data_IF_245156526147
#
_entry.id   IF_245156526147
#
_cell.length_a   1.000
_cell.length_b   1.000
_cell.length_c   1.000
_cell.angle_alpha   90.00
_cell.angle_beta   90.00
_cell.angle_gamma   90.00
#
_symmetry.space_group_name_H-M   'P 1'
#
loop_
_entity.id
_entity.type
_entity.pdbx_description
1 polymer ?
#
# COMPACT_ATOMS: atom_id res chain seq x y z
N UNK A 1 -13.44 4.35 3.25
CA UNK A 1 -12.71 4.40 2.24
C UNK A 1 -13.61 3.97 1.11
N UNK A 2 -13.51 4.96 -0.01
CA UNK A 2 -14.71 4.54 -1.39
C UNK A 2 -13.40 4.26 -2.20
N UNK A 3 -12.78 3.24 -1.86
CA UNK A 3 -12.28 2.45 -3.59
C UNK A 3 -13.66 2.52 -4.42
N UNK A 4 -13.38 2.53 -6.16
CA UNK A 4 -14.71 2.61 -6.84
C UNK A 4 -14.97 0.63 -6.40
N UNK A 5 -15.85 0.55 -6.69
CA UNK A 5 -16.67 -0.76 -6.47
C UNK A 5 -15.84 -1.97 -7.03
N UNK A 6 -14.75 -2.61 -6.22
CA UNK A 6 -14.10 -3.96 -7.15
C UNK A 6 -15.37 -5.15 -7.15
N UNK A 7 -14.57 -5.40 -8.17
CA UNK A 7 -15.87 -7.25 -7.75
C UNK A 7 -15.19 -7.98 -7.01
N UNK A 8 -16.54 -8.44 -6.37
CA UNK A 8 -16.34 -9.35 -5.18
C UNK A 8 -16.27 -10.61 -5.14
N UNK A 9 -14.95 -11.35 -4.45
CA UNK A 9 -14.25 -12.40 -4.80
C UNK A 9 -15.14 -13.59 -5.77
N UNK A 10 -16.36 -13.80 -4.45
CA UNK A 10 -17.23 -14.66 -4.99
C UNK A 10 -18.05 -14.17 -6.82
N UNK A 11 -18.45 -13.10 -7.22
CA UNK A 11 -18.56 -13.08 -8.69
C UNK A 11 -17.56 -13.21 -9.57
N UNK A 12 -16.41 -13.18 -9.14
CA UNK A 12 -14.96 -13.75 -9.79
C UNK A 12 -14.79 -15.06 -9.85
N UNK A 13 -15.00 -15.89 -8.81
CA UNK A 13 -14.97 -16.96 -8.62
C UNK A 13 -15.97 -17.65 -9.41
N UNK A 14 -17.07 -17.40 -9.56
CA UNK A 14 -17.91 -18.22 -10.49
C UNK A 14 -17.84 -18.03 -11.53
N UNK A 15 -17.76 -16.67 -12.23
CA UNK A 15 -16.61 -16.36 -13.64
C UNK A 15 -15.82 -17.49 -13.98
N UNK A 16 -15.33 -17.85 -13.24
CA UNK A 16 -13.67 -18.13 -13.59
C UNK A 16 -14.29 -19.96 -13.90
N UNK A 17 -14.84 -20.27 -12.72
CA UNK A 17 -15.73 -21.57 -13.05
C UNK A 17 -17.03 -21.83 -14.17
N UNK A 18 -17.44 -21.03 -14.35
CA UNK A 18 -18.61 -20.79 -15.17
C UNK A 18 -17.98 -21.13 -17.00
N UNK A 19 -17.22 -20.07 -16.54
CA UNK A 19 -16.72 -19.93 -18.23
C UNK A 19 -15.08 -20.63 -18.60
N UNK A 20 -14.11 -21.05 -17.63
CA UNK A 20 -13.26 -21.86 -18.12
C UNK A 20 -12.78 -23.52 -18.40
N UNK A 21 -14.16 -23.91 -18.00
CA UNK A 21 -14.09 -25.43 -18.64
C UNK A 21 -13.24 -26.45 -17.63
N UNK A 22 -12.64 -27.42 -19.44
CA UNK A 22 -12.15 -28.41 -19.03
C UNK A 22 -10.29 -27.65 -19.63
N UNK A 23 -10.20 -26.67 -19.87
CA UNK A 23 -8.61 -26.50 -20.53
C UNK A 23 -7.51 -26.48 -18.86
N UNK A 24 -6.90 -27.24 -19.81
CA UNK A 24 -5.24 -27.22 -18.43
C UNK A 24 -5.27 -25.85 -17.80
N UNK A 25 -5.29 -25.69 -16.46
CA UNK A 25 -5.17 -24.34 -15.65
C UNK A 25 -3.86 -23.72 -16.31
N UNK A 26 -2.62 -24.56 -16.45
CA UNK A 26 -1.39 -23.79 -16.60
C UNK A 26 -1.44 -23.12 -18.15
N UNK A 27 -2.65 -23.40 -19.35
CA UNK A 27 -2.44 -22.93 -20.02
C UNK A 27 -3.05 -21.71 -20.13
N UNK A 28 -4.02 -21.37 -19.50
CA UNK A 28 -4.61 -20.36 -19.06
C UNK A 28 -4.36 -18.82 -18.33
N UNK A 29 -4.71 -17.77 -19.08
CA UNK A 29 -4.07 -16.56 -18.51
C UNK A 29 -5.38 -15.57 -18.82
N UNK A 30 -5.68 -15.24 -17.16
CA UNK A 30 -6.64 -13.66 -16.67
C UNK A 30 -5.65 -13.26 -17.02
N UNK A 31 -6.25 -11.70 -17.71
CA UNK A 31 -6.05 -10.79 -17.95
C UNK A 31 -6.94 -9.77 -17.35
N UNK A 32 -6.63 -9.02 -16.56
CA UNK A 32 -7.50 -7.56 -16.09
C UNK A 32 -6.72 -6.33 -16.34
N UNK A 33 -7.06 -5.74 -16.96
CA UNK A 33 -6.47 -4.79 -18.00
C UNK A 33 -7.02 -3.05 -16.42
N UNK A 34 -7.67 -3.14 -15.41
CA UNK A 34 -8.23 -2.34 -14.26
C UNK A 34 -7.94 -3.33 -13.11
N UNK A 35 -6.99 -3.68 -12.80
CA UNK A 35 -6.77 -4.95 -11.59
C UNK A 35 -7.16 -4.03 -9.88
N UNK A 36 -7.05 -3.15 -10.24
CA UNK A 36 -6.71 -2.03 -8.63
C UNK A 36 -6.53 -2.83 -7.87
N UNK A 37 -7.15 -3.08 -6.43
CA UNK A 37 -6.70 -4.07 -5.35
C UNK A 37 -6.21 -5.53 -5.55
N UNK A 38 -6.78 -5.81 -7.25
CA UNK A 38 -6.13 -7.32 -7.35
C UNK A 38 -7.45 -8.42 -6.71
N UNK A 39 -8.49 -7.91 -6.98
CA UNK A 39 -9.29 -9.22 -6.77
C UNK A 39 -9.50 -10.39 -7.44
N UNK A 40 -9.64 -9.63 -9.19
CA UNK A 40 -9.39 -10.69 -10.50
C UNK A 40 -8.33 -10.95 -10.54
N UNK A 41 -7.24 -10.70 -10.39
CA UNK A 41 -5.88 -11.36 -9.92
C UNK A 41 -5.86 -12.73 -9.08
N UNK A 42 -5.57 -11.74 -7.80
CA UNK A 42 -5.76 -12.97 -6.85
C UNK A 42 -6.84 -14.45 -6.97
N UNK A 43 -8.00 -14.34 -6.88
CA UNK A 43 -8.92 -15.78 -7.24
C UNK A 43 -8.29 -16.22 -8.63
N UNK A 44 -8.09 -15.80 -9.41
CA UNK A 44 -7.36 -16.25 -10.96
C UNK A 44 -6.07 -17.08 -10.08
N UNK A 45 -5.14 -16.63 -9.88
CA UNK A 45 -3.82 -17.06 -8.31
C UNK A 45 -4.33 -18.43 -8.10
N UNK A 46 -5.55 -17.94 -7.15
CA UNK A 46 -5.98 -19.46 -6.26
C UNK A 46 -6.45 -20.22 -6.92
N UNK A 47 -6.61 -20.09 -8.20
CA UNK A 47 -7.57 -20.87 -8.84
C UNK A 47 -6.43 -22.16 -10.09
N UNK A 48 -5.12 -20.83 -9.61
CA UNK A 48 -3.92 -21.86 -10.24
C UNK A 48 -3.56 -21.29 -11.69
N UNK A 49 -4.14 -20.38 -12.39
CA UNK A 49 -3.89 -19.82 -13.10
C UNK A 49 -2.95 -18.70 -13.75
N UNK A 50 -2.47 -18.96 -14.52
CA UNK A 50 -1.43 -17.22 -14.98
C UNK A 50 -2.58 -16.04 -14.74
N UNK A 51 -1.77 -14.89 -14.17
CA UNK A 51 -2.17 -14.25 -14.49
C UNK A 51 -1.79 -12.47 -14.38
N UNK A 52 -2.51 -11.66 -15.02
CA UNK A 52 -1.56 -10.13 -16.11
C UNK A 52 -2.22 -9.71 -15.35
N UNK A 53 -2.21 -8.05 -14.93
CA UNK A 53 -3.03 -7.13 -14.79
C UNK A 53 -2.70 -6.00 -15.06
N UNK A 54 -3.49 -4.67 -14.91
CA UNK A 54 -2.10 -3.35 -15.27
C UNK A 54 -3.09 -2.31 -14.27
N UNK A 55 -2.44 -1.50 -13.34
CA UNK A 55 -3.23 -0.99 -12.27
C UNK A 55 -2.14 0.50 -12.49
N UNK A 56 -2.78 1.88 -12.31
CA UNK A 56 -2.31 3.13 -12.54
C UNK A 56 -2.44 3.42 -11.46
N UNK A 57 -3.01 3.23 -10.19
CA UNK A 57 -2.72 3.76 -9.16
C UNK A 57 -1.77 2.92 -8.38
N UNK A 58 -0.34 3.24 -7.81
CA UNK A 58 0.65 2.39 -7.53
C UNK A 58 0.15 2.18 -5.86
N UNK A 59 -0.72 2.90 -5.46
CA UNK A 59 -0.97 2.11 -4.00
C UNK A 59 -1.89 0.83 -4.14
N UNK A 60 -2.98 0.99 -4.79
CA UNK A 60 -3.84 -0.67 -5.48
C UNK A 60 -2.27 -1.57 -6.46
N UNK A 61 -1.94 -1.32 -6.70
CA UNK A 61 -0.81 -2.05 -7.64
C UNK A 61 0.13 -2.66 -6.83
N UNK A 62 0.34 -1.52 -5.36
CA UNK A 62 1.44 -2.35 -4.46
C UNK A 62 0.52 -3.00 -3.64
N UNK A 63 -0.55 -2.78 -3.56
CA UNK A 63 -1.16 -3.61 -2.64
C UNK A 63 -1.84 -5.07 -3.50
N UNK A 64 -2.33 -4.82 -4.33
CA UNK A 64 -2.23 -6.04 -5.53
C UNK A 64 -1.58 -7.07 -5.72
N UNK A 65 -0.17 -6.20 -6.02
CA UNK A 65 1.15 -7.15 -5.56
C UNK A 65 1.57 -7.93 -4.13
N UNK A 66 1.40 -7.55 -3.40
CA UNK A 66 1.56 -8.04 -1.95
C UNK A 66 0.68 -8.70 -2.02
N UNK A 67 -0.57 -8.88 -2.15
CA UNK A 67 -1.84 -10.02 -2.20
C UNK A 67 -1.10 -11.33 -2.69
N UNK A 68 -0.67 -11.24 -4.15
CA UNK A 68 -0.22 -12.34 -5.03
C UNK A 68 1.06 -12.93 -4.25
N UNK A 69 1.93 -12.23 -3.68
CA UNK A 69 3.28 -12.56 -2.66
C UNK A 69 2.87 -13.22 -1.07
N UNK A 70 1.50 -13.27 -0.71
CA UNK A 70 1.30 -13.21 0.62
C UNK A 70 1.68 -14.43 1.03
N UNK A 71 2.10 -15.46 0.30
CA UNK A 71 2.55 -17.18 0.95
C UNK A 71 3.72 -17.18 0.98
N UNK A 72 4.64 -15.89 0.51
CA UNK A 72 6.39 -15.75 0.78
C UNK A 72 6.95 -15.00 1.84
N UNK A 73 5.54 -14.59 2.36
CA UNK A 73 5.86 -12.91 3.31
C UNK A 73 6.39 -13.63 4.84
N UNK A 74 7.55 -13.92 4.71
CA UNK A 74 8.62 -13.76 6.04
C UNK A 74 7.89 -13.63 7.56
N UNK A 75 6.66 -14.40 8.14
CA UNK A 75 6.27 -13.77 9.38
C UNK A 75 7.05 -13.37 10.49
N UNK A 76 8.08 -14.42 10.97
CA UNK A 76 8.54 -13.90 12.17
C UNK A 76 9.46 -12.62 11.48
N UNK A 77 10.03 -12.29 10.50
CA UNK A 77 10.97 -11.06 10.07
C UNK A 77 10.12 -10.04 10.38
N UNK A 78 8.95 -10.24 9.67
CA UNK A 78 7.47 -9.25 9.64
C UNK A 78 7.67 -8.93 11.54
N UNK A 79 6.93 -9.73 11.80
CA UNK A 79 6.86 -9.54 13.82
C UNK A 79 8.54 -9.36 14.10
N UNK A 80 9.26 -8.86 14.21
CA UNK A 80 10.52 -9.05 14.67
C UNK A 80 10.76 -7.34 13.88
N UNK A 81 10.11 -6.76 12.77
CA UNK A 81 10.08 -5.33 11.89
C UNK A 81 8.79 -4.60 12.99
N UNK A 82 7.94 -4.91 13.47
CA UNK A 82 7.00 -4.88 13.60
C UNK A 82 7.35 -4.02 15.38
N UNK A 83 7.50 -4.75 16.06
CA UNK A 83 8.22 -4.51 17.57
C UNK A 83 9.54 -3.73 17.27
N UNK A 84 10.40 -3.38 16.45
CA UNK A 84 11.74 -2.54 16.07
C UNK A 84 10.85 -1.33 15.65
N UNK A 85 9.75 -1.22 14.77
CA UNK A 85 8.46 0.19 14.55
C UNK A 85 8.19 0.28 16.00
N UNK A 86 7.63 0.19 16.56
CA UNK A 86 7.19 0.09 17.96
C UNK A 86 8.17 0.98 18.99
N UNK A 87 9.22 0.27 19.23
CA UNK A 87 10.24 0.33 19.58
C UNK A 87 11.11 1.72 19.82
N UNK A 88 11.27 1.84 17.78
CA UNK A 88 11.48 3.25 17.28
C UNK A 88 10.62 4.52 17.61
N UNK A 89 9.54 3.79 17.16
CA UNK A 89 8.39 4.93 17.37
C UNK A 89 8.27 5.80 18.63
N UNK A 90 8.05 5.03 19.52
CA UNK A 90 8.08 5.25 21.28
C UNK A 90 9.55 6.01 21.52
N UNK A 91 10.76 5.70 20.71
CA UNK A 91 12.08 6.55 21.12
C UNK A 91 11.99 8.08 20.19
N UNK A 92 11.22 8.13 19.26
CA UNK A 92 11.64 9.25 18.39
C UNK A 92 10.37 10.28 19.04
N UNK A 93 9.18 10.03 19.09
CA UNK A 93 7.99 10.40 19.49
C UNK A 93 7.31 9.80 21.02
N UNK A 94 8.08 10.18 21.90
CA UNK A 94 7.19 9.92 23.40
C UNK A 94 6.34 10.67 23.61
N UNK A 95 5.12 10.00 24.49
CA UNK A 95 3.66 10.40 24.89
C UNK A 95 4.28 11.85 25.76
N UNK A 96 4.00 12.51 25.38
CA UNK A 96 4.18 14.04 25.89
C UNK A 96 4.71 14.99 24.99
N UNK A 97 4.93 15.20 23.71
CA UNK A 97 5.07 16.21 23.17
C UNK A 97 6.33 17.15 22.12
N UNK A 98 7.13 16.01 22.31
CA UNK A 98 8.43 16.48 21.66
C UNK A 98 9.43 15.50 20.92
N UNK A 99 9.56 15.75 19.94
CA UNK A 99 10.41 14.63 19.17
C UNK A 99 11.71 15.00 19.41
N UNK A 100 12.17 13.37 19.95
CA UNK A 100 13.95 13.57 20.33
C UNK A 100 14.89 13.63 19.09
N UNK A 101 14.58 14.26 17.64
CA UNK A 101 15.00 14.59 17.12
C UNK A 101 14.30 15.31 15.98
N UNK A 102 14.85 15.36 14.53
CA UNK A 102 14.63 16.13 13.09
C UNK A 102 14.22 14.55 12.43
N UNK A 103 12.96 14.32 11.94
CA UNK A 103 13.13 13.51 10.75
C UNK A 103 14.04 13.76 9.48
N UNK A 104 14.98 12.17 9.12
CA UNK A 104 15.82 12.47 7.85
C UNK A 104 14.32 12.51 6.21
N UNK A 105 13.82 12.00 6.38
CA UNK A 105 12.76 11.73 5.43
C UNK A 105 11.99 13.25 5.40
N UNK A 106 11.63 13.78 3.97
CA UNK A 106 10.57 15.41 3.92
C UNK A 106 9.71 15.03 3.17
N UNK A 107 8.95 16.19 3.63
CA UNK A 107 7.64 16.25 2.64
C UNK A 107 7.74 16.50 1.32
N UNK A 108 7.02 15.87 0.18
CA UNK A 108 7.55 15.95 -1.28
C UNK A 108 7.07 17.69 -1.45
N UNK A 109 7.78 18.57 -2.61
CA UNK A 109 7.85 19.56 -3.21
C UNK A 109 6.16 19.53 -3.85
N UNK A 110 5.48 21.18 -2.86
CA UNK A 110 4.20 21.05 -3.26
C UNK A 110 3.30 19.91 -2.45
N UNK A 111 3.36 19.41 -1.15
CA UNK A 111 2.73 18.81 0.01
C UNK A 111 2.16 19.89 0.86
N UNK A 112 1.72 20.51 0.26
CA UNK A 112 1.00 21.85 0.78
C UNK A 112 -0.11 22.69 0.03
N UNK A 113 -1.25 22.09 0.54
CA UNK A 113 -2.61 22.61 -0.46
C UNK A 113 -2.84 24.18 0.14
N UNK A 114 -4.17 24.55 0.34
CA UNK A 114 -4.29 25.95 0.90
C UNK A 114 -4.75 25.37 2.29
N UNK A 115 -4.57 24.30 2.94
CA UNK A 115 -4.48 23.78 3.97
C UNK A 115 -3.30 22.68 4.10
N UNK A 116 -2.66 22.85 5.63
CA UNK A 116 -1.92 21.71 5.94
C UNK A 116 -2.24 20.44 5.50
N UNK A 117 -1.63 19.18 5.01
CA UNK A 117 -1.95 18.00 4.75
C UNK A 117 -2.26 17.37 5.75
N UNK A 118 -1.16 18.01 7.19
CA UNK A 118 -1.42 16.61 8.53
C UNK A 118 -1.28 18.03 9.41
N UNK A 119 -1.75 18.08 10.50
CA UNK A 119 -1.09 18.91 11.48
C UNK A 119 0.20 18.11 12.17
N UNK A 120 1.49 19.40 11.88
CA UNK A 120 2.34 19.58 12.49
C UNK A 120 3.29 18.05 13.65
N UNK A 121 2.40 17.81 14.38
CA UNK A 121 2.69 16.67 14.73
C UNK A 121 2.41 15.24 14.12
N UNK A 122 1.16 15.03 13.54
CA UNK A 122 1.49 13.98 12.83
C UNK A 122 2.15 13.87 11.66
N UNK A 123 2.24 15.07 10.58
CA UNK A 123 3.31 14.96 9.69
C UNK A 123 5.23 14.36 10.25
N UNK A 124 5.45 14.87 11.67
CA UNK A 124 6.77 14.19 11.96
C UNK A 124 6.60 13.15 12.14
N UNK A 125 5.36 12.48 12.63
CA UNK A 125 5.40 10.93 13.16
C UNK A 125 5.28 10.42 11.76
N UNK A 126 4.48 11.15 11.06
CA UNK A 126 4.82 10.15 9.39
C UNK A 126 6.33 10.64 8.83
N UNK A 127 6.98 11.50 8.92
CA UNK A 127 8.35 11.47 8.27
C UNK A 127 9.51 10.38 9.26
N UNK A 128 8.92 10.13 10.76
CA UNK A 128 9.89 9.28 11.09
C UNK A 128 9.53 7.91 10.61
N UNK A 129 8.07 7.55 10.61
CA UNK A 129 7.46 6.02 9.81
C UNK A 129 8.41 5.86 8.73
N UNK A 130 8.14 7.07 7.80
CA UNK A 130 9.00 6.98 6.67
C UNK A 130 10.78 6.45 6.17
N UNK A 131 11.42 7.29 7.64
CA UNK A 131 12.63 7.21 7.86
C UNK A 131 13.00 5.62 8.11
N UNK A 132 11.92 5.26 9.35
CA UNK A 132 12.17 3.63 9.54
C UNK A 132 11.89 2.57 8.04
N UNK A 133 10.75 3.06 7.26
CA UNK A 133 10.34 2.18 6.58
C UNK A 133 11.79 2.26 5.29
N UNK A 134 11.90 3.01 5.15
CA UNK A 134 13.36 3.34 4.28
C UNK A 134 14.78 2.62 4.47
N UNK A 135 14.73 2.48 5.87
CA UNK A 135 15.82 1.85 6.34
C UNK A 135 15.29 -0.06 6.96
N UNK A 136 14.21 -0.31 6.41
CA UNK A 136 14.16 -2.11 6.06
C UNK A 136 14.95 -2.64 4.79
N UNK A 137 15.78 -3.41 5.54
CA UNK A 137 16.96 -4.11 3.89
C UNK A 137 15.52 -5.05 2.97
N UNK A 138 14.74 -5.99 3.82
CA UNK A 138 13.94 -6.56 2.91
C UNK A 138 12.72 -5.77 2.06
N UNK A 139 12.33 -6.06 0.93
CA UNK A 139 12.06 -5.03 -0.10
C UNK A 139 10.36 -5.91 0.32
N UNK A 140 10.15 -6.75 0.79
CA UNK A 140 8.51 -7.46 0.89
C UNK A 140 8.37 -7.06 2.00
N UNK A 141 9.17 -6.58 3.31
CA UNK A 141 8.49 -6.71 4.12
C UNK A 141 8.61 -4.65 4.39
N UNK A 142 9.20 -4.23 3.46
CA UNK A 142 9.01 -2.38 3.23
C UNK A 142 8.30 -2.73 2.55
N UNK A 143 7.78 -2.99 1.50
CA UNK A 143 6.63 -2.47 0.82
C UNK A 143 5.12 -3.15 1.79
N UNK A 144 5.17 -3.86 2.67
CA UNK A 144 4.01 -4.45 3.43
C UNK A 144 3.76 -2.98 4.74
N UNK A 145 4.68 -3.02 4.85
CA UNK A 145 4.77 -1.25 5.96
C UNK A 145 4.32 -0.05 5.37
N UNK A 146 5.03 -0.13 3.94
CA UNK A 146 4.11 1.00 2.81
C UNK A 146 2.74 1.37 2.46
N UNK A 147 2.71 0.10 2.28
CA UNK A 147 0.77 -0.47 2.29
C UNK A 147 0.23 0.06 3.80
N UNK A 148 0.71 -0.86 4.72
CA UNK A 148 0.34 -0.20 5.74
C UNK A 148 0.11 1.19 6.42
N UNK A 149 1.14 1.94 6.22
CA UNK A 149 1.06 3.23 6.64
C UNK A 149 0.10 3.71 5.22
N UNK A 150 0.16 3.32 4.05
CA UNK A 150 -0.97 4.59 3.32
C UNK A 150 -2.05 4.26 3.33
N UNK A 151 -2.68 2.85 3.94
CA UNK A 151 -3.97 2.26 4.49
C UNK A 151 -4.34 3.36 5.71
N UNK A 152 -3.67 3.69 6.34
CA UNK A 152 -4.14 4.95 8.13
C UNK A 152 -3.77 6.28 7.34
N UNK A 153 -3.15 6.66 6.21
CA UNK A 153 -2.92 8.25 6.27
C UNK A 153 -3.94 9.24 6.08
N UNK A 154 -4.88 8.57 5.28
CA UNK A 154 -6.23 9.63 4.86
C UNK A 154 -6.97 9.51 6.24
N UNK A 155 -7.15 8.47 7.35
CA UNK A 155 -7.79 8.91 9.03
C UNK A 155 -7.05 9.67 9.62
N UNK A 156 -5.61 9.77 9.09
CA UNK A 156 -4.67 10.90 9.73
C UNK A 156 -4.51 12.14 9.60
N UNK A 157 -5.04 12.51 8.06
CA UNK A 157 -5.26 13.66 7.64
C UNK A 157 -5.65 14.72 8.05
N UNK A 158 -5.66 15.86 7.70
CA UNK A 158 -6.58 17.08 7.72
C UNK A 158 -7.41 17.10 6.46
N UNK A 159 -7.53 16.22 5.76
CA UNK A 159 -8.37 15.97 4.43
C UNK A 159 -9.83 15.55 4.82
N UNK A 160 -10.66 16.04 4.09
CA UNK A 160 -11.88 15.76 4.97
C UNK A 160 -12.95 15.52 3.14
N UNK A 161 -13.24 14.15 3.00
CA UNK A 161 -13.98 14.22 1.80
C UNK A 161 -15.10 14.70 1.34
N UNK A 162 -14.88 15.64 0.53
CA UNK A 162 -16.44 16.36 0.03
C UNK A 162 -15.79 15.76 -1.51
N UNK A 163 -17.51 15.01 -1.48
CA UNK A 163 -17.70 14.59 -2.55
C UNK A 163 -17.34 15.07 -4.32
N UNK A 164 -16.70 16.82 -4.11
CA UNK A 164 -16.33 17.16 -5.55
C UNK A 164 -14.59 17.75 -5.66
N UNK A 165 -13.77 16.90 -4.53
CA UNK A 165 -12.41 17.01 -4.36
C UNK A 165 -12.04 15.87 -4.77
N UNK A 166 -11.23 15.60 -5.78
CA UNK A 166 -10.62 14.10 -5.86
C UNK A 166 -8.82 14.91 -6.60
N UNK A 167 -8.07 14.88 -5.37
CA UNK A 167 -7.03 14.94 -5.74
C UNK A 167 -6.38 14.71 -4.05
N UNK A 168 -5.89 12.88 -4.29
CA UNK A 168 -4.87 12.58 -3.05
C UNK A 168 -4.05 11.71 -3.51
N UNK A 169 -3.40 12.01 -4.77
CA UNK A 169 -2.20 12.34 -5.60
C UNK A 169 -1.32 12.64 -4.04
N UNK A 170 -1.15 13.69 -3.44
CA UNK A 170 0.03 13.76 -2.73
C UNK A 170 0.13 12.77 -1.77
N UNK A 171 -1.00 12.13 -1.24
CA UNK A 171 -0.42 10.86 -0.46
C UNK A 171 0.05 9.65 -0.82
N UNK A 172 -0.37 9.53 -1.97
CA UNK A 172 0.05 8.40 -3.32
C UNK A 172 1.64 8.50 -3.63
N UNK A 173 1.57 9.87 -3.73
CA UNK A 173 3.38 10.29 -3.98
C UNK A 173 4.02 9.85 -2.69
N UNK A 174 3.80 10.42 -1.38
CA UNK A 174 4.47 10.19 -0.13
C UNK A 174 5.14 9.07 -0.12
N UNK A 175 4.19 7.48 -0.29
CA UNK A 175 4.40 6.19 -0.71
C UNK A 175 5.25 5.90 -2.06
N UNK A 176 5.32 7.06 -2.87
CA UNK A 176 6.26 6.47 -3.92
C UNK A 176 7.51 7.19 -4.31
N UNK A 177 8.13 7.62 -3.49
CA UNK A 177 9.29 8.19 -3.21
C UNK A 177 10.54 7.12 -2.80
N UNK A 178 10.40 6.23 -4.11
CA UNK A 178 11.81 5.38 -4.04
C UNK A 178 12.25 5.75 -5.30
N UNK A 179 13.47 5.71 -5.62
CA UNK A 179 13.68 5.08 -7.47
C UNK A 179 13.24 4.19 -7.68
N UNK A 180 12.76 4.07 -8.92
CA UNK A 180 12.76 3.33 -9.82
C UNK A 180 14.30 2.93 -10.02
N UNK A 181 14.65 2.17 -9.51
CA UNK A 181 16.59 1.67 -9.90
C UNK A 181 15.72 0.61 -11.20
N UNK A 182 16.53 1.29 -12.42
CA UNK A 182 16.37 0.71 -13.56
C UNK A 182 17.18 -0.95 -13.60
N UNK A 183 15.90 -2.20 -13.48
CA UNK A 183 16.43 -3.01 -14.17
C UNK A 183 15.52 -3.89 -14.60
#
# INVERSE_FOLDING_TARGET
MPWIAGFSAEFVDDCLCRHLGRIRRKEIWILDPFAGVGTTLVQGFLHRYNVVGFEINPYAALASRLKLKARGIPIDGLTDHIVAFEAFMNKQCPDGGRSLGEPMSKAPDGFSGRTEFFSPKVQTKVLFALDFIGSIDNPVIRDLFRLALGSVMVSMSNYSYEPASPDVSPLVNLLSTTPLSHM
#
